data_IF_584689171598
#
_entry.id   IF_584689171598
#
_cell.length_a   1.000
_cell.length_b   1.000
_cell.length_c   1.000
_cell.angle_alpha   90.00
_cell.angle_beta   90.00
_cell.angle_gamma   90.00
#
_symmetry.space_group_name_H-M   'P 1'
#
loop_
_entity.id
_entity.type
_entity.pdbx_description
1 polymer ?
#
# COMPACT_ATOMS: atom_id res chain seq x y z
N UNK A 1 -44.17 36.98 3.79
CA UNK A 1 -44.06 38.34 4.29
C UNK A 1 -42.82 37.92 4.84
N UNK A 2 -41.68 38.67 4.90
CA UNK A 2 -41.15 39.01 3.69
C UNK A 2 -39.24 38.57 3.76
N UNK A 3 -38.67 38.21 2.43
CA UNK A 3 -36.89 38.44 2.81
C UNK A 3 -36.60 39.55 3.70
N UNK A 4 -35.57 39.65 4.46
CA UNK A 4 -34.63 40.51 4.58
C UNK A 4 -32.98 40.23 4.85
N UNK A 5 -32.44 39.99 3.18
CA UNK A 5 -31.34 40.70 3.02
C UNK A 5 -30.23 40.40 3.74
N UNK A 6 -28.78 39.78 3.38
CA UNK A 6 -27.91 39.27 2.94
C UNK A 6 -27.34 41.51 2.81
N UNK A 7 -26.27 41.60 4.04
CA UNK A 7 -25.30 42.57 3.46
C UNK A 7 -23.58 42.40 3.85
N UNK A 8 -22.89 42.97 3.57
CA UNK A 8 -21.68 41.94 3.60
C UNK A 8 -20.93 42.80 4.49
N UNK A 9 -20.21 42.02 5.78
CA UNK A 9 -18.88 42.50 6.32
C UNK A 9 -17.91 42.59 6.00
N UNK A 10 -16.93 42.96 5.62
CA UNK A 10 -15.73 43.60 4.97
C UNK A 10 -14.95 43.41 6.00
N UNK A 11 -14.63 42.47 6.57
CA UNK A 11 -12.98 42.57 8.14
C UNK A 11 -12.00 42.75 7.08
N UNK A 12 -11.56 43.99 7.27
CA UNK A 12 -10.14 44.67 6.97
C UNK A 12 -9.53 43.72 7.91
N UNK A 13 -8.46 43.01 7.59
CA UNK A 13 -7.61 42.43 8.38
C UNK A 13 -6.27 43.66 8.86
N UNK A 14 -5.92 43.79 10.66
CA UNK A 14 -4.91 44.79 10.85
C UNK A 14 -4.65 44.11 11.70
N UNK A 15 -3.37 43.23 11.86
CA UNK A 15 -1.98 42.57 12.92
C UNK A 15 -1.98 43.50 14.29
N UNK A 16 -2.14 43.28 15.52
CA UNK A 16 -1.56 43.04 16.71
C UNK A 16 -2.32 42.14 17.68
N UNK A 17 -1.21 41.84 18.17
CA UNK A 17 -1.26 41.20 19.93
C UNK A 17 -2.86 40.68 20.34
N UNK A 18 -2.57 39.64 21.35
CA UNK A 18 -2.92 38.67 21.78
C UNK A 18 -3.24 39.50 23.03
N UNK A 19 -4.67 39.36 23.47
CA UNK A 19 -5.02 38.73 25.07
C UNK A 19 -6.54 39.23 24.89
N UNK A 20 -6.74 38.16 25.87
CA UNK A 20 -8.34 38.05 26.73
C UNK A 20 -9.40 37.18 25.62
N UNK A 21 -10.23 36.28 26.27
CA UNK A 21 -11.71 36.50 26.92
C UNK A 21 -11.68 34.68 27.40
N UNK A 22 -12.19 34.74 28.64
CA UNK A 22 -12.83 33.94 29.43
C UNK A 22 -14.41 33.46 28.98
N UNK A 23 -14.96 32.73 28.76
CA UNK A 23 -15.98 32.12 30.15
C UNK A 23 -16.61 30.37 29.15
N UNK A 24 -17.07 29.80 30.22
CA UNK A 24 -18.48 29.03 30.06
C UNK A 24 -18.46 27.76 29.75
N UNK A 25 -17.83 26.83 30.60
CA UNK A 25 -19.09 25.51 31.63
C UNK A 25 -19.85 24.17 30.92
N UNK A 26 -19.91 23.45 30.94
CA UNK A 26 -19.98 22.88 32.82
C UNK A 26 -19.75 21.64 33.39
N UNK A 27 -20.09 21.69 34.95
CA UNK A 27 -20.31 20.57 35.76
C UNK A 27 -20.00 19.18 35.82
N UNK A 28 -18.98 18.67 36.44
CA UNK A 28 -19.13 17.59 36.70
C UNK A 28 -18.95 17.60 38.31
N UNK A 29 -19.74 16.95 38.97
CA UNK A 29 -20.10 16.83 40.31
C UNK A 29 -19.26 15.85 40.91
N UNK A 30 -18.26 15.39 41.92
CA UNK A 30 -17.91 14.37 42.78
C UNK A 30 -17.24 13.09 41.78
N UNK A 31 -15.61 13.09 42.48
CA UNK A 31 -15.18 11.55 42.67
C UNK A 31 -13.99 12.47 43.28
N UNK A 32 -14.17 11.71 44.76
CA UNK A 32 -12.89 11.45 45.70
C UNK A 32 -12.00 11.12 45.57
N UNK A 33 -10.86 11.85 46.38
CA UNK A 33 -9.46 11.72 46.85
C UNK A 33 -8.57 11.16 46.26
N UNK A 34 -7.80 11.67 46.37
CA UNK A 34 -5.96 11.81 46.55
C UNK A 34 -5.10 12.19 44.90
N UNK A 35 -4.88 13.35 45.17
CA UNK A 35 -3.63 14.49 45.31
C UNK A 35 -1.78 13.54 44.58
N UNK A 36 -1.79 14.40 43.90
CA UNK A 36 -0.70 15.65 43.17
C UNK A 36 0.03 15.47 41.89
N UNK A 37 -0.35 16.26 41.46
CA UNK A 37 0.25 17.07 39.89
C UNK A 37 1.11 18.07 40.64
N UNK A 38 2.69 17.33 40.29
CA UNK A 38 4.13 18.34 40.02
C UNK A 38 3.27 19.31 38.77
N UNK A 39 3.45 20.44 38.98
CA UNK A 39 3.49 21.60 37.77
C UNK A 39 4.94 22.25 37.63
N UNK A 40 5.67 22.08 36.82
CA UNK A 40 6.90 22.80 36.66
C UNK A 40 6.59 24.39 36.07
N UNK A 41 6.79 25.42 37.20
CA UNK A 41 7.03 26.54 37.08
C UNK A 41 8.42 27.12 36.61
N UNK A 42 8.86 27.21 35.04
CA UNK A 42 10.10 28.04 35.03
C UNK A 42 9.95 29.23 34.97
N UNK A 43 10.49 29.65 35.74
CA UNK A 43 11.02 31.43 35.60
C UNK A 43 12.01 31.77 35.61
N UNK A 44 12.13 32.63 34.46
CA UNK A 44 13.69 33.42 34.06
C UNK A 44 14.46 34.35 34.98
N UNK A 45 15.73 34.54 35.29
CA UNK A 45 16.01 35.35 35.90
C UNK A 45 18.01 35.54 35.86
N UNK A 46 17.94 36.81 35.47
CA UNK A 46 19.52 37.01 34.88
C UNK A 46 20.13 37.68 35.60
N UNK A 47 21.51 36.92 35.76
CA UNK A 47 23.02 37.56 36.02
C UNK A 47 23.51 38.01 37.58
N UNK A 48 24.82 38.80 37.93
CA UNK A 48 25.86 38.02 37.78
C UNK A 48 27.02 38.15 38.88
N UNK A 49 28.02 37.29 38.69
CA UNK A 49 29.29 37.54 39.41
C UNK A 49 30.23 36.51 40.19
N UNK A 50 31.07 35.56 39.44
CA UNK A 50 32.50 35.78 40.07
C UNK A 50 32.70 34.47 41.08
N UNK A 51 33.83 33.94 40.99
CA UNK A 51 35.16 33.47 40.02
C UNK A 51 35.55 31.61 40.22
N UNK A 52 36.76 32.00 39.30
CA UNK A 52 37.23 30.21 39.05
C UNK A 52 37.79 29.47 40.07
N UNK A 53 38.02 28.29 40.08
CA UNK A 53 39.33 27.41 39.95
C UNK A 53 38.78 26.27 41.29
N UNK A 54 38.62 24.91 40.40
CA UNK A 54 39.77 24.02 41.25
C UNK A 54 39.57 22.71 40.42
N UNK A 55 40.79 22.54 39.97
CA UNK A 55 41.26 21.13 39.09
C UNK A 55 41.48 20.26 39.92
N UNK A 56 40.99 19.09 39.92
CA UNK A 56 40.77 17.82 40.72
C UNK A 56 41.72 17.01 39.85
N UNK A 57 43.31 17.39 40.24
CA UNK A 57 44.39 16.27 39.84
C UNK A 57 44.53 15.27 40.45
N UNK A 58 44.05 14.08 39.96
CA UNK A 58 44.43 12.78 41.39
C UNK A 58 45.82 12.28 40.95
N UNK A 59 46.62 12.34 42.25
CA UNK A 59 47.90 12.17 42.07
C UNK A 59 48.05 10.57 41.67
N UNK A 60 49.16 9.84 41.28
CA UNK A 60 49.68 8.55 41.27
C UNK A 60 50.92 8.85 41.90
N UNK A 61 50.98 7.57 43.00
CA UNK A 61 52.29 7.41 43.53
C UNK A 61 53.09 6.21 42.76
N UNK A 62 54.29 6.34 42.40
CA UNK A 62 55.24 5.95 41.91
C UNK A 62 56.08 5.12 43.40
N UNK A 63 55.48 3.56 43.53
CA UNK A 63 57.21 3.15 43.96
C UNK A 63 57.38 1.95 43.02
N UNK A 64 58.30 1.26 42.95
CA UNK A 64 58.72 0.43 42.32
C UNK A 64 59.61 -0.47 42.96
N UNK A 65 58.91 -2.04 43.23
CA UNK A 65 59.62 -3.14 43.80
C UNK A 65 59.45 -4.22 42.98
N UNK A 66 60.53 -4.74 42.51
CA UNK A 66 60.00 -6.27 42.01
C UNK A 66 60.54 -7.45 42.90
N UNK A 67 59.86 -8.44 42.81
CA UNK A 67 59.93 -9.48 43.50
C UNK A 67 59.67 -10.44 42.68
N UNK A 68 59.75 -11.85 42.11
CA UNK A 68 59.39 -12.68 41.45
C UNK A 68 58.78 -13.82 42.14
N UNK A 69 57.30 -14.48 42.48
CA UNK A 69 56.85 -15.25 42.40
C UNK A 69 55.67 -15.55 42.58
N UNK A 70 54.87 -16.59 41.64
CA UNK A 70 53.46 -17.31 41.78
C UNK A 70 52.32 -16.85 42.70
N UNK A 71 51.40 -17.24 41.87
CA UNK A 71 49.75 -17.17 42.46
C UNK A 71 48.76 -16.74 43.27
N UNK A 72 48.12 -15.59 42.19
CA UNK A 72 46.27 -15.85 42.21
C UNK A 72 46.11 -15.14 41.29
N UNK A 73 45.27 -15.55 40.11
CA UNK A 73 44.19 -15.17 39.10
C UNK A 73 43.18 -14.41 40.18
N UNK A 74 43.46 -13.13 40.67
CA UNK A 74 41.92 -12.69 41.13
C UNK A 74 41.34 -11.71 39.81
N UNK A 75 40.23 -12.78 39.11
CA UNK A 75 39.63 -12.20 37.79
C UNK A 75 38.90 -10.93 38.44
N UNK A 76 39.13 -9.62 38.06
CA UNK A 76 38.74 -8.60 38.08
C UNK A 76 37.39 -8.67 37.34
N UNK A 77 35.83 -9.13 37.65
CA UNK A 77 35.08 -9.30 37.08
C UNK A 77 34.54 -8.17 37.33
N UNK A 78 34.77 -7.13 35.54
CA UNK A 78 33.68 -5.89 35.09
C UNK A 78 32.61 -6.14 35.33
N UNK A 79 31.68 -5.65 35.87
CA UNK A 79 30.04 -6.17 35.82
C UNK A 79 30.08 -4.61 34.52
N UNK A 80 30.17 -5.16 33.55
CA UNK A 80 29.68 -4.53 32.26
C UNK A 80 27.83 -4.59 32.39
N UNK A 81 27.45 -3.83 33.19
CA UNK A 81 25.94 -3.51 32.93
C UNK A 81 25.26 -3.37 31.18
N UNK A 82 25.55 -4.59 30.50
CA UNK A 82 24.67 -4.67 29.17
C UNK A 82 23.44 -4.35 29.38
N UNK A 83 22.78 -2.95 28.53
CA UNK A 83 21.74 -2.78 28.32
C UNK A 83 20.77 -3.97 28.56
N UNK A 84 19.54 -3.75 29.16
CA UNK A 84 18.99 -4.75 28.90
C UNK A 84 18.29 -4.51 27.58
N UNK A 85 18.31 -5.65 26.77
CA UNK A 85 17.78 -5.72 25.17
C UNK A 85 16.56 -6.10 25.93
N UNK A 86 15.80 -4.94 26.14
CA UNK A 86 14.01 -5.32 26.04
C UNK A 86 14.24 -5.76 24.58
N UNK A 87 13.43 -6.87 24.29
CA UNK A 87 12.79 -7.63 23.15
C UNK A 87 12.25 -6.30 22.09
N UNK A 88 13.09 -6.19 21.29
CA UNK A 88 12.40 -4.72 20.52
C UNK A 88 11.51 -5.59 19.16
N UNK A 89 10.30 -5.00 19.09
CA UNK A 89 9.54 -5.33 18.03
C UNK A 89 10.11 -5.73 16.97
N UNK A 90 9.64 -7.03 16.23
CA UNK A 90 10.52 -7.89 15.17
C UNK A 90 11.12 -6.75 13.64
N UNK A 91 9.78 -5.79 13.70
CA UNK A 91 9.48 -4.88 12.63
C UNK A 91 9.57 -3.59 12.71
N UNK A 92 10.35 -3.05 14.34
CA UNK A 92 10.75 -2.09 14.40
C UNK A 92 11.71 -1.27 13.19
N UNK A 93 12.80 -1.63 12.82
CA UNK A 93 13.91 -1.47 11.76
C UNK A 93 13.56 -2.37 10.50
N UNK A 94 14.17 -1.38 9.26
CA UNK A 94 13.68 -1.76 8.41
C UNK A 94 14.14 -3.32 7.91
N UNK A 95 15.36 -3.53 8.40
CA UNK A 95 15.87 -4.34 8.65
C UNK A 95 14.99 -6.11 9.32
N UNK A 96 14.19 -5.73 9.69
CA UNK A 96 13.02 -6.42 10.12
C UNK A 96 12.17 -6.47 9.65
N UNK A 97 11.95 -5.85 8.41
CA UNK A 97 10.63 -5.25 7.54
C UNK A 97 9.82 -7.01 7.32
N UNK A 98 8.20 -6.39 7.75
CA UNK A 98 7.44 -8.15 7.53
C UNK A 98 6.93 -7.93 6.44
N UNK A 99 7.00 -9.00 6.13
CA UNK A 99 5.82 -9.69 4.76
C UNK A 99 4.69 -9.12 4.76
N UNK A 100 4.22 -8.62 3.82
CA UNK A 100 3.10 -8.56 3.55
C UNK A 100 2.76 -8.48 2.43
N UNK A 101 1.25 -8.88 2.11
CA UNK A 101 0.75 -9.24 0.38
C UNK A 101 -0.82 -8.77 0.60
N UNK A 102 -1.41 -9.05 -0.63
CA UNK A 102 -2.63 -8.62 -1.01
C UNK A 102 -3.46 -8.89 0.19
N UNK A 103 -4.75 -7.77 0.56
CA UNK A 103 -5.41 -8.40 1.79
C UNK A 103 -5.29 -7.85 3.07
N UNK A 104 -5.77 -8.01 4.22
CA UNK A 104 -5.25 -6.92 5.34
C UNK A 104 -4.61 -7.46 6.86
N UNK A 105 -3.98 -6.82 6.78
CA UNK A 105 -2.92 -7.52 8.06
C UNK A 105 -3.02 -6.34 9.41
N UNK A 106 -2.41 -7.40 10.79
CA UNK A 106 -2.78 -6.60 11.62
C UNK A 106 -1.62 -5.78 11.93
N UNK A 107 -1.54 -4.58 12.24
CA UNK A 107 -0.12 -4.04 12.85
C UNK A 107 -0.59 -3.00 14.20
N UNK A 108 0.71 -3.15 14.48
CA UNK A 108 0.86 -2.24 16.01
C UNK A 108 2.14 -1.75 15.95
N UNK A 109 2.17 0.09 16.37
CA UNK A 109 3.63 0.25 17.18
C UNK A 109 4.25 0.29 18.62
N UNK A 110 3.03 -0.20 19.10
CA UNK A 110 3.67 -0.39 20.52
C UNK A 110 4.53 -1.92 21.14
N UNK A 111 5.36 -1.03 21.65
CA UNK A 111 6.73 -0.83 21.76
C UNK A 111 7.96 -0.87 20.96
N UNK A 112 7.77 -0.51 19.76
CA UNK A 112 8.82 0.05 18.62
C UNK A 112 9.08 1.37 18.88
N UNK A 113 10.51 1.55 18.91
CA UNK A 113 11.11 2.77 18.90
C UNK A 113 11.83 3.84 17.32
N UNK A 114 11.90 4.47 17.59
CA UNK A 114 12.34 5.83 16.95
C UNK A 114 13.25 4.75 15.53
N UNK A 115 12.85 4.69 14.37
CA UNK A 115 13.79 3.48 13.18
C UNK A 115 15.16 4.85 13.42
N UNK A 116 16.48 4.10 12.66
CA UNK A 116 17.95 5.05 12.73
C UNK A 116 17.59 4.46 11.15
N UNK A 117 18.59 5.82 10.12
CA UNK A 117 18.71 7.14 10.89
C UNK A 117 17.45 7.65 10.79
N UNK A 118 17.43 8.96 11.56
CA UNK A 118 15.63 9.58 11.95
C UNK A 118 15.44 10.26 10.61
N UNK A 119 14.21 9.41 9.52
CA UNK A 119 13.88 9.53 8.27
C UNK A 119 13.10 10.70 8.39
N UNK A 120 13.08 11.95 8.20
CA UNK A 120 12.42 13.01 8.15
C UNK A 120 10.99 12.71 7.77
N UNK A 121 10.21 13.09 8.47
CA UNK A 121 8.48 13.08 8.94
C UNK A 121 8.15 14.30 7.49
N UNK A 122 7.25 14.08 6.52
CA UNK A 122 7.69 14.40 5.21
C UNK A 122 6.54 15.75 5.87
N UNK A 123 7.07 17.02 4.73
CA UNK A 123 6.27 18.28 5.22
C UNK A 123 4.84 18.59 5.45
N UNK A 124 3.77 17.03 5.33
CA UNK A 124 2.81 17.50 5.97
C UNK A 124 2.94 17.48 7.46
N UNK A 125 3.69 17.02 8.19
CA UNK A 125 3.76 17.34 10.03
C UNK A 125 5.03 18.25 10.04
N UNK A 126 4.75 19.41 10.16
CA UNK A 126 5.11 20.49 10.57
C UNK A 126 5.93 20.43 11.66
N UNK A 127 7.51 19.37 11.57
CA UNK A 127 8.24 18.93 12.89
C UNK A 127 7.44 18.66 14.02
N UNK A 128 6.73 17.13 13.36
CA UNK A 128 6.45 16.21 14.20
C UNK A 128 7.54 15.31 14.60
N UNK A 129 8.02 14.72 15.87
CA UNK A 129 8.82 14.07 16.12
C UNK A 129 8.26 12.76 16.01
N UNK A 130 9.26 12.16 14.48
CA UNK A 130 9.20 10.54 14.55
C UNK A 130 9.00 9.64 15.09
N UNK A 131 7.91 8.81 15.77
CA UNK A 131 7.52 8.70 16.63
C UNK A 131 7.85 6.90 16.22
N UNK A 132 7.61 6.00 17.11
CA UNK A 132 7.71 4.46 17.25
C UNK A 132 7.06 4.14 15.85
N UNK A 133 8.34 3.25 15.30
CA UNK A 133 8.26 3.15 13.60
C UNK A 133 8.00 1.10 13.78
N UNK A 134 7.00 0.93 12.80
CA UNK A 134 7.06 0.03 12.43
C UNK A 134 7.29 -0.16 10.69
N UNK A 135 7.95 -1.44 10.16
CA UNK A 135 8.38 -1.70 8.47
C UNK A 135 7.76 -2.85 8.15
N UNK A 136 6.94 -2.88 7.03
CA UNK A 136 6.68 -3.63 6.33
C UNK A 136 7.59 -3.73 4.92
N UNK A 137 7.30 -5.63 4.28
CA UNK A 137 7.94 -5.22 3.14
C UNK A 137 6.62 -5.83 2.01
N UNK A 138 6.39 -5.66 1.02
CA UNK A 138 5.54 -6.27 -0.04
C UNK A 138 6.44 -6.26 -1.08
N UNK A 139 6.29 -7.45 -1.64
CA UNK A 139 6.88 -8.22 -3.10
C UNK A 139 6.40 -8.02 -4.43
N UNK A 140 6.37 -7.79 -4.88
CA UNK A 140 5.47 -7.30 -6.33
C UNK A 140 5.48 -8.75 -7.10
N UNK A 141 4.65 -9.50 -7.03
CA UNK A 141 4.15 -10.77 -7.65
C UNK A 141 4.00 -10.21 -9.27
N UNK A 142 3.31 -9.41 -9.73
CA UNK A 142 2.72 -8.85 -10.91
C UNK A 142 2.99 -7.33 -10.97
N UNK A 143 3.14 -6.58 -12.14
CA UNK A 143 3.18 -5.49 -12.35
C UNK A 143 1.65 -4.96 -12.14
N UNK A 144 2.03 -3.67 -11.35
CA UNK A 144 0.23 -3.01 -11.34
C UNK A 144 0.51 -1.47 -10.23
N UNK A 145 -0.36 -1.35 -10.02
CA UNK A 145 -0.52 0.13 -8.84
C UNK A 145 -0.38 -0.80 -7.38
N UNK A 146 -0.20 -0.56 -6.00
CA UNK A 146 -0.22 -0.99 -5.13
C UNK A 146 -1.11 -0.35 -3.71
N UNK A 147 -1.59 -0.34 -3.43
CA UNK A 147 -2.24 0.56 -2.40
C UNK A 147 -1.99 0.75 -1.41
N UNK A 148 -1.77 0.88 -0.39
CA UNK A 148 -1.69 0.74 1.32
C UNK A 148 -2.10 1.69 2.53
N UNK A 149 -3.14 0.78 2.75
CA UNK A 149 -4.22 1.48 3.86
C UNK A 149 -4.15 1.32 4.87
N UNK A 150 -3.53 2.05 5.95
CA UNK A 150 -3.33 1.86 7.64
C UNK A 150 -4.65 2.52 8.39
N UNK A 151 -5.13 1.95 9.51
CA UNK A 151 -6.21 2.66 10.13
C UNK A 151 -6.51 2.12 11.53
N UNK A 152 -7.00 2.82 12.27
CA UNK A 152 -6.91 2.02 13.95
C UNK A 152 -6.66 3.15 14.42
N UNK A 153 -5.12 4.06 14.72
CA UNK A 153 -5.12 5.19 15.36
C UNK A 153 -4.36 6.05 14.40
N UNK A 154 -4.25 7.14 14.70
CA UNK A 154 -3.57 8.56 14.02
C UNK A 154 -2.04 7.75 13.76
N UNK A 155 -2.28 7.36 12.35
CA UNK A 155 -0.92 7.21 11.60
C UNK A 155 -0.39 8.01 10.25
N UNK A 156 1.23 8.14 10.29
CA UNK A 156 1.66 8.69 9.38
C UNK A 156 2.54 7.26 8.28
N UNK A 157 2.49 7.67 6.94
CA UNK A 157 3.12 6.74 6.22
C UNK A 157 4.14 6.82 5.00
N UNK A 158 5.04 6.17 5.30
CA UNK A 158 6.01 6.77 3.96
C UNK A 158 6.15 5.33 3.27
N UNK A 159 6.49 5.41 1.78
CA UNK A 159 6.49 4.11 0.84
C UNK A 159 7.64 4.37 0.16
N UNK A 160 9.03 3.35 0.33
CA UNK A 160 10.27 3.42 -0.10
C UNK A 160 10.80 2.04 -0.80
N UNK A 161 11.64 2.69 -1.93
CA UNK A 161 12.16 1.50 -2.95
C UNK A 161 13.67 1.27 -2.42
N UNK A 162 14.38 0.38 -2.82
CA UNK A 162 15.78 0.47 -2.59
C UNK A 162 16.05 -0.10 -0.74
N UNK A 163 17.41 -0.38 -0.69
CA UNK A 163 17.59 -0.89 0.61
C UNK A 163 17.90 -0.17 1.46
N UNK A 164 17.42 -0.72 2.97
CA UNK A 164 17.76 -0.23 4.39
C UNK A 164 18.62 1.16 3.99
N UNK A 165 20.11 0.76 3.70
CA UNK A 165 21.03 1.74 3.85
C UNK A 165 20.85 2.68 2.38
N UNK A 166 20.00 2.75 1.21
CA UNK A 166 19.91 3.22 0.42
C UNK A 166 18.53 3.56 0.08
N UNK A 167 17.60 4.29 1.41
CA UNK A 167 16.18 4.25 0.56
C UNK A 167 15.73 5.46 -0.19
N UNK A 168 14.86 5.14 -1.18
CA UNK A 168 14.76 6.27 -1.66
C UNK A 168 13.27 6.39 -1.59
N UNK A 169 12.40 7.52 -1.12
CA UNK A 169 11.21 7.81 -1.28
C UNK A 169 10.49 7.83 -1.71
N UNK A 170 9.32 7.44 -1.60
CA UNK A 170 8.03 7.49 -2.97
C UNK A 170 6.98 8.47 -2.67
N UNK A 171 7.32 8.73 -1.48
CA UNK A 171 5.65 10.07 -1.39
C UNK A 171 5.22 9.60 0.70
N UNK A 172 5.01 10.39 1.03
CA UNK A 172 4.38 10.23 2.11
C UNK A 172 3.08 10.94 2.62
N UNK A 173 2.26 10.01 3.22
CA UNK A 173 1.18 10.87 4.07
C UNK A 173 0.72 10.35 5.29
N UNK A 174 0.23 11.35 5.64
CA UNK A 174 -0.72 11.89 6.97
C UNK A 174 -1.63 12.06 7.05
N UNK A 175 -2.88 11.08 7.42
CA UNK A 175 -4.09 11.44 6.99
C UNK A 175 -4.78 10.92 6.05
N UNK A 176 -5.24 9.40 6.04
CA UNK A 176 -6.25 9.04 4.67
C UNK A 176 -8.04 9.47 4.94
N UNK A 177 -8.42 10.25 3.93
CA UNK A 177 -10.06 10.58 4.13
C UNK A 177 -10.72 9.34 4.32
N UNK A 178 -10.38 8.12 4.43
CA UNK A 178 -10.99 6.77 4.07
C UNK A 178 -11.21 6.28 5.56
N UNK A 179 -10.48 6.32 6.16
CA UNK A 179 -10.12 6.22 7.90
C UNK A 179 -9.77 6.78 8.88
N UNK A 180 -10.35 7.82 9.13
CA UNK A 180 -10.59 8.74 10.30
C UNK A 180 -9.32 8.57 11.31
N UNK A 181 -8.32 9.14 10.39
CA UNK A 181 -6.63 9.47 11.22
C UNK A 181 -5.84 8.19 10.61
N UNK A 182 -5.81 7.21 9.94
CA UNK A 182 -5.04 6.70 9.40
C UNK A 182 -4.14 7.10 7.82
N UNK A 183 -3.67 6.16 7.24
CA UNK A 183 -2.80 6.95 6.37
C UNK A 183 -2.75 5.91 4.95
N UNK A 184 -2.78 6.73 4.00
CA UNK A 184 -2.85 5.99 2.45
C UNK A 184 -1.37 6.23 1.71
N UNK A 185 -0.83 5.09 1.46
CA UNK A 185 0.55 4.96 0.47
C UNK A 185 0.68 4.37 -0.79
N UNK A 186 1.06 4.61 -1.87
CA UNK A 186 0.89 4.16 -3.18
C UNK A 186 2.45 3.95 -3.89
N UNK A 187 2.36 2.62 -4.37
CA UNK A 187 3.66 2.19 -5.40
C UNK A 187 3.09 2.07 -6.87
N UNK A 188 3.71 2.17 -7.77
CA UNK A 188 3.33 1.34 -9.12
C UNK A 188 4.96 0.28 -9.01
N UNK A 189 4.30 -0.36 -9.37
CA UNK A 189 5.43 -1.85 -9.32
C UNK A 189 5.54 -2.67 -10.58
N UNK A 190 6.54 -3.78 -10.71
CA UNK A 190 6.86 -4.45 -11.35
C UNK A 190 7.40 -5.85 -10.95
N UNK A 191 6.97 -7.35 -11.65
CA UNK A 191 7.57 -8.54 -11.18
C UNK A 191 8.98 -8.83 -10.21
N UNK A 192 8.80 -8.68 -9.06
CA UNK A 192 10.28 -8.68 -8.32
C UNK A 192 10.82 -7.38 -7.58
N UNK A 193 9.95 -5.98 -7.42
CA UNK A 193 10.07 -5.05 -6.95
C UNK A 193 9.78 -5.49 -5.64
N UNK A 194 10.71 -4.55 -4.59
CA UNK A 194 10.51 -4.82 -3.10
C UNK A 194 10.11 -2.99 -2.76
N UNK A 195 9.37 -3.10 -2.92
CA UNK A 195 8.40 -2.21 -1.60
C UNK A 195 8.89 -1.89 -0.32
N UNK A 196 9.21 -1.54 0.36
CA UNK A 196 9.10 -0.74 2.09
C UNK A 196 8.18 0.30 2.30
N UNK A 197 7.39 -0.28 3.05
CA UNK A 197 6.26 0.58 4.00
C UNK A 197 6.35 0.78 5.37
N UNK A 198 6.89 1.89 5.66
CA UNK A 198 7.19 2.37 7.00
C UNK A 198 6.15 3.23 7.26
N UNK A 199 5.21 2.25 8.56
CA UNK A 199 4.26 3.27 9.57
C UNK A 199 4.87 3.67 11.27
N UNK A 200 4.37 5.04 11.43
CA UNK A 200 4.57 5.97 12.30
C UNK A 200 3.26 6.14 12.68
N UNK A 201 3.40 6.70 14.21
CA UNK A 201 2.18 7.76 14.41
C UNK A 201 2.42 9.41 14.11
N UNK A 202 1.37 9.71 13.82
CA UNK A 202 1.43 11.31 14.13
C UNK A 202 1.34 11.69 15.59
N UNK A 203 2.63 12.69 15.67
CA UNK A 203 3.17 13.47 16.96
C UNK A 203 3.54 12.19 17.91
N UNK A 204 4.04 11.31 17.43
CA UNK A 204 4.12 10.03 18.46
C UNK A 204 3.41 9.31 19.02
N UNK A 205 2.33 8.86 18.37
CA UNK A 205 1.20 8.16 18.75
C UNK A 205 1.53 6.98 18.71
N UNK A 206 0.78 6.12 19.16
CA UNK A 206 0.99 4.81 19.18
C UNK A 206 -0.39 4.10 19.67
N UNK A 207 -0.41 3.15 19.06
CA UNK A 207 -1.66 2.48 18.51
C UNK A 207 -1.62 0.99 18.07
N UNK A 208 -2.64 0.67 17.54
CA UNK A 208 -3.06 -0.95 16.87
C UNK A 208 -3.94 -0.71 16.01
N UNK A 209 -4.05 -1.53 14.82
CA UNK A 209 -5.06 -1.42 13.89
C UNK A 209 -4.95 -2.11 12.68
N UNK A 210 -4.75 -1.74 11.33
CA UNK A 210 -4.85 -2.97 10.16
C UNK A 210 -4.34 -1.98 9.28
N UNK A 211 -3.46 -2.57 8.49
CA UNK A 211 -2.75 -2.24 6.41
C UNK A 211 -2.96 -2.72 6.05
N UNK A 212 -4.18 -2.29 5.29
CA UNK A 212 -4.72 -3.47 3.85
C UNK A 212 -4.24 -2.75 2.85
N UNK A 213 -3.40 -3.82 2.07
CA UNK A 213 -2.58 -3.78 0.41
C UNK A 213 -3.81 -4.35 -0.62
N UNK A 214 -3.72 -3.00 -1.46
CA UNK A 214 -5.04 -3.40 -2.38
C UNK A 214 -4.06 -3.28 -3.98
N UNK A 215 -4.13 -4.51 -4.10
CA UNK A 215 -2.94 -4.69 -5.68
C UNK A 215 -3.94 -4.70 -6.56
N UNK A 216 -3.58 -4.02 -7.30
CA UNK A 216 -4.35 -3.12 -8.79
C UNK A 216 -3.34 -3.63 -10.04
N UNK A 217 -3.39 -5.14 -10.93
CA UNK A 217 -2.49 -4.74 -11.81
C UNK A 217 -2.80 -3.75 -12.68
N UNK A 218 -1.53 -3.84 -13.70
CA UNK A 218 -1.57 -2.76 -14.43
C UNK A 218 -2.61 -2.69 -16.03
N UNK A 219 -3.23 -1.36 -16.20
CA UNK A 219 -4.34 -2.13 -16.85
C UNK A 219 -6.06 -0.78 -16.46
N UNK A 220 -6.55 -1.15 -17.34
CA UNK A 220 -6.88 -1.83 -18.31
C UNK A 220 -5.61 -2.07 -19.57
N UNK A 221 -5.33 -2.79 -20.09
CA UNK A 221 -4.58 -3.08 -21.26
C UNK A 221 -5.27 -2.97 -22.47
N UNK A 222 -5.05 -2.58 -23.74
CA UNK A 222 -5.45 -2.52 -24.89
C UNK A 222 -6.57 -2.06 -24.97
N UNK A 223 -7.09 -1.64 -26.47
CA UNK A 223 -8.31 -0.84 -27.17
C UNK A 223 -9.49 -1.64 -27.42
N UNK A 224 -10.45 -0.92 -27.11
CA UNK A 224 -11.82 -1.87 -27.37
C UNK A 224 -11.60 -2.17 -29.27
N UNK A 225 -11.99 -3.10 -29.14
CA UNK A 225 -12.26 -3.72 -30.87
C UNK A 225 -13.79 -3.69 -30.97
N UNK A 226 -14.69 -3.92 -30.01
CA UNK A 226 -15.90 -3.89 -30.42
C UNK A 226 -17.03 -3.82 -28.94
N UNK A 227 -18.01 -3.52 -28.99
CA UNK A 227 -19.40 -3.69 -27.55
C UNK A 227 -19.95 -5.07 -27.93
N UNK A 228 -20.86 -5.58 -26.84
CA UNK A 228 -21.01 -6.54 -26.54
C UNK A 228 -22.96 -6.89 -26.39
N UNK A 229 -23.33 -7.99 -27.19
CA UNK A 229 -25.13 -7.77 -26.77
C UNK A 229 -25.20 -8.02 -26.02
N UNK A 230 -26.40 -7.37 -25.41
CA UNK A 230 -26.86 -7.74 -23.65
C UNK A 230 -27.28 -9.02 -23.31
N UNK A 231 -26.79 -9.42 -22.38
CA UNK A 231 -26.67 -10.96 -21.92
C UNK A 231 -28.09 -11.29 -21.22
N UNK A 232 -28.59 -12.35 -20.52
CA UNK A 232 -29.63 -12.81 -19.55
C UNK A 232 -29.69 -11.90 -18.77
N UNK A 233 -28.47 -11.30 -18.12
CA UNK A 233 -28.79 -10.01 -16.99
C UNK A 233 -29.47 -8.54 -17.51
N UNK A 234 -29.72 -8.38 -18.44
CA UNK A 234 -29.80 -7.39 -19.00
C UNK A 234 -28.91 -6.15 -19.75
N UNK A 235 -26.99 -6.27 -18.88
CA UNK A 235 -26.43 -5.84 -19.29
C UNK A 235 -25.13 -6.20 -20.46
N UNK A 236 -24.57 -5.35 -21.19
CA UNK A 236 -23.41 -6.15 -22.00
C UNK A 236 -22.21 -6.65 -20.97
N UNK A 237 -21.79 -7.39 -21.54
CA UNK A 237 -20.82 -8.66 -21.02
C UNK A 237 -19.48 -7.43 -21.20
N UNK A 238 -17.94 -7.09 -20.73
CA UNK A 238 -16.95 -6.34 -20.99
C UNK A 238 -15.95 -7.29 -20.89
N UNK A 239 -14.64 -7.15 -21.74
CA UNK A 239 -13.63 -7.41 -21.50
C UNK A 239 -12.35 -6.65 -21.12
N UNK A 240 -11.74 -6.86 -20.15
CA UNK A 240 -10.86 -6.04 -19.20
C UNK A 240 -9.52 -6.54 -19.36
N UNK A 241 -8.07 -6.21 -19.52
CA UNK A 241 -7.20 -6.55 -19.75
C UNK A 241 -5.96 -6.28 -18.76
N UNK A 242 -5.56 -7.45 -17.77
CA UNK A 242 -4.40 -6.44 -17.37
C UNK A 242 -3.37 -7.03 -17.16
N UNK A 243 -2.38 -6.61 -16.29
CA UNK A 243 -1.15 -7.30 -16.66
C UNK A 243 0.28 -6.12 -17.02
N UNK A 244 0.92 -6.62 -18.15
CA UNK A 244 2.23 -5.71 -19.09
C UNK A 244 1.93 -6.22 -20.26
N UNK A 245 2.26 -4.68 -21.06
CA UNK A 245 1.97 -5.25 -22.49
C UNK A 245 3.54 -5.21 -23.38
N UNK A 246 5.10 -5.56 -22.01
CA UNK A 246 6.45 -5.74 -22.93
C UNK A 246 5.65 -7.24 -22.83
N UNK A 247 5.94 -8.60 -24.23
CA UNK A 247 5.59 -10.26 -24.49
C UNK A 247 6.50 -10.76 -23.22
N UNK A 248 7.81 -10.29 -23.26
CA UNK A 248 8.71 -11.19 -22.67
C UNK A 248 8.45 -11.08 -20.65
N UNK A 249 7.83 -10.42 -20.74
CA UNK A 249 7.36 -10.25 -18.70
C UNK A 249 6.41 -11.47 -18.35
N UNK A 250 5.00 -11.61 -19.24
CA UNK A 250 4.62 -12.66 -19.55
C UNK A 250 3.34 -12.86 -18.28
N UNK A 251 2.81 -11.76 -18.14
CA UNK A 251 2.19 -11.06 -17.26
C UNK A 251 0.92 -10.82 -17.68
N UNK A 252 -0.31 -11.58 -18.43
CA UNK A 252 -1.30 -10.79 -18.67
C UNK A 252 -2.32 -11.30 -17.95
N UNK A 253 -3.28 -11.07 -17.00
CA UNK A 253 -4.97 -11.45 -16.76
C UNK A 253 -6.08 -11.08 -17.65
N UNK A 254 -6.84 -11.78 -18.42
CA UNK A 254 -8.07 -11.59 -18.88
C UNK A 254 -9.19 -11.49 -18.24
N UNK A 255 -9.96 -10.72 -17.86
CA UNK A 255 -11.05 -10.52 -16.94
C UNK A 255 -12.50 -10.02 -17.74
N UNK A 256 -13.45 -11.30 -17.79
CA UNK A 256 -14.65 -10.81 -18.10
C UNK A 256 -15.63 -10.86 -17.34
N UNK A 257 -16.20 -9.47 -17.71
CA UNK A 257 -16.97 -8.95 -16.45
C UNK A 257 -18.20 -8.54 -17.24
N UNK A 258 -19.51 -8.55 -16.25
CA UNK A 258 -20.61 -8.41 -16.18
C UNK A 258 -21.43 -9.91 -17.10
N UNK A 259 -21.16 -10.73 -16.98
CA UNK A 259 -21.62 -12.00 -16.92
C UNK A 259 -22.80 -12.58 -15.90
N UNK A 260 -23.94 -13.64 -16.48
CA UNK A 260 -24.66 -14.51 -15.80
C UNK A 260 -23.67 -15.04 -14.65
N UNK A 261 -24.01 -15.28 -13.26
CA UNK A 261 -23.39 -16.10 -12.56
C UNK A 261 -23.47 -17.08 -12.55
N UNK A 262 -22.51 -18.15 -12.29
CA UNK A 262 -22.16 -19.14 -12.85
C UNK A 262 -22.54 -20.04 -14.20
N UNK A 263 -21.98 -19.27 -15.04
CA UNK A 263 -22.13 -19.34 -16.49
C UNK A 263 -20.77 -19.54 -17.18
N UNK A 264 -20.79 -21.17 -18.06
CA UNK A 264 -19.98 -21.56 -17.72
C UNK A 264 -18.98 -20.73 -19.24
N UNK A 265 -17.36 -20.37 -18.98
CA UNK A 265 -17.11 -19.14 -19.94
C UNK A 265 -15.90 -19.74 -20.68
N UNK A 266 -15.13 -19.21 -21.56
CA UNK A 266 -14.05 -19.58 -21.80
C UNK A 266 -13.54 -18.26 -23.21
N UNK A 267 -12.01 -17.54 -22.25
CA UNK A 267 -11.49 -16.82 -23.29
C UNK A 267 -11.01 -17.59 -24.46
N UNK A 268 -11.02 -16.33 -25.64
CA UNK A 268 -11.01 -16.55 -27.23
C UNK A 268 -9.71 -15.56 -27.42
N UNK A 269 -8.75 -15.82 -28.29
CA UNK A 269 -7.84 -14.96 -28.74
C UNK A 269 -8.05 -14.97 -30.36
N UNK A 270 -7.19 -13.64 -30.94
CA UNK A 270 -6.96 -13.99 -32.16
C UNK A 270 -6.01 -12.88 -32.80
N UNK A 271 -5.24 -12.93 -33.32
CA UNK A 271 -4.57 -11.81 -34.35
C UNK A 271 -5.30 -11.12 -35.29
N UNK A 272 -6.55 -11.63 -35.75
CA UNK A 272 -7.45 -11.06 -36.48
C UNK A 272 -8.58 -10.58 -36.50
N UNK A 273 -9.42 -9.56 -36.67
CA UNK A 273 -10.35 -8.89 -36.00
C UNK A 273 -11.45 -9.17 -37.43
N UNK A 274 -12.54 -9.64 -36.93
CA UNK A 274 -14.00 -9.26 -37.62
C UNK A 274 -15.10 -9.59 -37.27
N UNK A 275 -16.34 -9.27 -37.04
CA UNK A 275 -17.78 -9.05 -36.69
C UNK A 275 -18.60 -10.04 -37.36
N UNK A 276 -18.38 -11.62 -36.59
CA UNK A 276 -19.55 -12.35 -37.06
C UNK A 276 -20.58 -12.18 -36.02
N UNK A 277 -22.10 -12.04 -36.41
CA UNK A 277 -23.12 -11.91 -35.77
C UNK A 277 -23.53 -13.59 -35.52
N UNK A 278 -24.16 -13.91 -34.11
CA UNK A 278 -25.11 -15.51 -34.17
C UNK A 278 -23.92 -16.20 -34.49
N UNK A 279 -22.64 -16.08 -34.25
CA UNK A 279 -21.69 -17.28 -34.52
C UNK A 279 -21.81 -18.25 -33.72
N UNK A 280 -21.90 -19.61 -33.85
CA UNK A 280 -22.10 -20.60 -33.45
C UNK A 280 -23.68 -21.07 -32.79
N UNK A 281 -24.63 -19.61 -33.23
CA UNK A 281 -26.05 -19.89 -32.19
C UNK A 281 -25.92 -19.28 -31.43
N UNK A 282 -24.88 -18.32 -30.73
CA UNK A 282 -24.56 -17.37 -29.78
C UNK A 282 -26.14 -16.41 -30.23
N UNK A 283 -26.50 -15.92 -28.95
CA UNK A 283 -27.24 -14.26 -28.96
C UNK A 283 -26.38 -12.92 -29.46
N UNK A 284 -24.82 -13.39 -29.12
CA UNK A 284 -23.79 -12.27 -29.65
C UNK A 284 -23.19 -12.43 -30.48
N UNK A 285 -22.27 -11.58 -31.05
CA UNK A 285 -21.67 -11.03 -31.56
C UNK A 285 -19.69 -11.59 -31.41
N UNK A 286 -19.15 -12.52 -32.17
CA UNK A 286 -17.80 -12.49 -32.35
C UNK A 286 -17.05 -11.61 -33.10
N UNK A 287 -15.93 -11.12 -32.39
CA UNK A 287 -15.26 -9.91 -33.03
C UNK A 287 -14.12 -10.11 -33.63
N UNK A 288 -13.53 -12.00 -33.42
CA UNK A 288 -12.08 -12.05 -33.74
C UNK A 288 -12.30 -13.12 -35.19
N UNK A 289 -11.99 -12.84 -35.97
CA UNK A 289 -11.61 -13.42 -37.22
C UNK A 289 -10.11 -15.00 -37.20
N UNK A 290 -10.24 -14.76 -38.50
CA UNK A 290 -8.97 -15.85 -38.62
C UNK A 290 -8.71 -16.86 -38.07
N UNK A 291 -7.64 -17.01 -37.49
CA UNK A 291 -7.15 -18.41 -37.15
C UNK A 291 -7.46 -17.93 -35.02
N UNK A 292 -8.64 -18.43 -34.50
CA UNK A 292 -9.16 -18.24 -33.26
C UNK A 292 -8.81 -19.13 -32.15
N UNK A 293 -7.87 -18.90 -31.31
CA UNK A 293 -7.42 -19.34 -30.68
C UNK A 293 -8.32 -20.00 -29.42
N UNK A 294 -8.53 -20.70 -28.61
CA UNK A 294 -9.22 -21.38 -27.77
C UNK A 294 -8.59 -21.53 -26.30
N UNK A 295 -8.68 -21.08 -25.03
CA UNK A 295 -8.05 -21.57 -24.03
C UNK A 295 -9.12 -22.58 -23.04
N UNK A 296 -9.42 -23.50 -24.21
CA UNK A 296 -9.93 -24.69 -24.06
C UNK A 296 -10.07 -25.94 -22.76
N UNK A 297 -8.58 -25.97 -22.29
CA UNK A 297 -8.00 -26.85 -21.09
C UNK A 297 -8.59 -25.20 -19.88
N UNK A 298 -8.98 -24.11 -20.01
CA UNK A 298 -9.15 -23.58 -19.06
C UNK A 298 -10.84 -22.71 -19.02
N UNK A 299 -11.65 -23.35 -19.21
CA UNK A 299 -13.16 -23.10 -19.73
C UNK A 299 -13.52 -23.11 -17.91
N UNK A 300 -14.11 -22.78 -17.24
CA UNK A 300 -14.62 -22.46 -16.02
C UNK A 300 -15.68 -21.45 -16.00
N UNK A 301 -16.47 -21.79 -14.44
CA UNK A 301 -17.47 -20.92 -14.41
C UNK A 301 -17.27 -19.43 -14.21
N UNK A 302 -17.99 -18.56 -14.48
CA UNK A 302 -17.84 -17.21 -14.05
C UNK A 302 -18.50 -16.90 -12.39
N UNK A 303 -17.82 -16.52 -11.60
CA UNK A 303 -18.33 -16.19 -10.29
C UNK A 303 -18.49 -14.36 -9.64
N UNK A 304 -19.63 -14.19 -9.34
CA UNK A 304 -20.49 -13.25 -8.88
C UNK A 304 -20.35 -12.29 -10.47
N UNK A 305 -20.30 -13.22 -11.67
CA UNK A 305 -20.64 -12.22 -13.04
C UNK A 305 -19.43 -11.89 -13.21
N UNK A 306 -18.11 -12.32 -13.03
CA UNK A 306 -16.73 -12.38 -13.71
C UNK A 306 -15.99 -13.71 -13.93
N UNK A 307 -15.50 -13.48 -14.88
CA UNK A 307 -14.59 -14.54 -14.88
C UNK A 307 -13.36 -14.55 -15.60
N UNK A 308 -12.62 -14.66 -14.25
CA UNK A 308 -10.73 -14.34 -14.36
C UNK A 308 -9.97 -15.56 -15.13
N UNK A 309 -8.70 -15.28 -16.12
CA UNK A 309 -7.79 -16.20 -16.68
C UNK A 309 -6.73 -15.30 -16.71
N UNK A 310 -5.84 -15.93 -16.11
CA UNK A 310 -4.19 -15.25 -16.69
C UNK A 310 -3.50 -16.24 -17.78
N UNK A 311 -3.05 -15.82 -18.79
CA UNK A 311 -2.49 -16.05 -19.84
C UNK A 311 -1.22 -16.47 -19.76
N UNK A 312 -0.36 -17.40 -20.81
CA UNK A 312 0.54 -17.31 -20.72
C UNK A 312 0.61 -17.43 -22.54
N UNK A 313 1.67 -16.35 -22.53
CA UNK A 313 2.05 -15.11 -23.85
C UNK A 313 3.10 -16.24 -24.52
N UNK A 314 3.80 -17.34 -23.64
CA UNK A 314 4.84 -18.50 -24.36
C UNK A 314 4.00 -19.48 -24.93
N UNK A 315 2.91 -19.57 -24.91
CA UNK A 315 2.20 -20.59 -25.48
C UNK A 315 0.41 -20.51 -25.82
N UNK A 316 0.36 -19.81 -26.27
CA UNK A 316 -1.08 -19.67 -26.51
C UNK A 316 -1.73 -20.22 -27.67
N UNK A 317 -3.13 -21.11 -27.83
CA UNK A 317 -3.39 -22.13 -28.18
C UNK A 317 -4.00 -21.80 -29.36
N UNK A 318 -3.31 -20.82 -30.07
CA UNK A 318 -3.68 -20.31 -31.79
C UNK A 318 -3.37 -22.08 -33.03
N UNK A 319 -4.24 -22.55 -33.56
CA UNK A 319 -3.79 -23.45 -34.72
C UNK A 319 -2.84 -22.96 -35.77
N UNK A 320 -2.04 -23.30 -36.59
CA UNK A 320 -2.20 -25.40 -36.22
C UNK A 320 -1.47 -25.97 -34.97
N UNK A 321 -0.33 -24.90 -34.56
CA UNK A 321 0.87 -24.96 -33.33
C UNK A 321 0.00 -25.30 -32.20
N UNK A 322 -0.83 -25.29 -31.91
CA UNK A 322 -1.57 -24.89 -30.56
C UNK A 322 -0.18 -24.55 -29.14
N UNK A 323 0.92 -23.78 -29.48
CA UNK A 323 1.51 -23.30 -28.68
C UNK A 323 1.98 -22.05 -29.05
N UNK A 324 1.59 -20.84 -29.55
CA UNK A 324 2.16 -19.80 -30.20
C UNK A 324 2.77 -18.84 -29.35
N UNK A 325 4.16 -18.73 -29.67
CA UNK A 325 4.21 -17.50 -28.50
C UNK A 325 4.38 -16.15 -29.04
N UNK A 326 3.90 -15.14 -28.31
CA UNK A 326 3.69 -13.85 -28.44
C UNK A 326 4.93 -13.12 -28.84
N UNK A 327 5.07 -12.84 -29.72
CA UNK A 327 6.01 -11.76 -30.06
C UNK A 327 5.99 -10.21 -29.74
N UNK A 328 7.31 -8.97 -29.45
CA UNK A 328 6.67 -8.01 -29.57
C UNK A 328 6.48 -7.57 -30.94
N UNK A 329 5.74 -6.21 -31.31
CA UNK A 329 5.21 -5.51 -32.54
C UNK A 329 4.10 -6.80 -32.46
N UNK A 330 3.95 -7.59 -32.46
CA UNK A 330 2.28 -8.44 -32.21
C UNK A 330 0.88 -7.35 -31.84
N UNK A 331 -0.03 -7.89 -32.17
CA UNK A 331 -1.51 -7.59 -31.72
C UNK A 331 -1.78 -8.42 -31.80
N UNK A 332 -2.55 -8.84 -30.24
CA UNK A 332 -3.33 -9.73 -30.36
C UNK A 332 -4.86 -8.99 -29.81
N UNK A 333 -6.09 -9.49 -29.86
CA UNK A 333 -7.17 -9.77 -29.43
C UNK A 333 -7.59 -10.75 -28.55
N UNK A 334 -8.76 -10.11 -27.99
CA UNK A 334 -9.11 -11.10 -26.58
C UNK A 334 -10.97 -10.75 -26.99
N UNK A 335 -11.01 -12.01 -26.79
CA UNK A 335 -13.23 -11.83 -26.23
C UNK A 335 -12.78 -13.24 -25.31
N UNK A 336 -14.42 -12.89 -24.53
CA UNK A 336 -14.99 -14.63 -23.86
C UNK A 336 -16.05 -14.32 -24.53
N UNK A 337 -16.40 -15.76 -24.92
CA UNK A 337 -17.64 -16.43 -25.05
C UNK A 337 -17.88 -17.09 -23.62
N UNK A 338 -19.39 -17.24 -23.44
CA UNK A 338 -19.77 -17.49 -22.42
C UNK A 338 -21.20 -18.24 -22.06
N UNK A 339 -21.98 -18.69 -21.31
CA UNK A 339 -23.60 -19.47 -21.49
C UNK A 339 -24.27 -18.57 -21.05
N UNK A 340 -25.26 -18.57 -21.61
CA UNK A 340 -26.56 -17.44 -21.57
C UNK A 340 -27.97 -17.83 -21.65
N UNK A 341 -28.68 -17.55 -21.24
CA UNK A 341 -29.81 -17.79 -21.45
C UNK A 341 -31.16 -16.51 -22.74
N UNK A 342 -31.79 -16.96 -23.91
CA UNK A 342 -32.48 -16.44 -24.31
C UNK A 342 -34.21 -16.68 -24.35
N UNK A 343 -34.74 -15.68 -24.79
CA UNK A 343 -36.14 -15.85 -24.85
C UNK A 343 -36.44 -17.42 -25.45
N UNK A 344 -35.61 -17.89 -26.28
CA UNK A 344 -36.50 -19.07 -27.09
C UNK A 344 -34.99 -20.25 -26.13
N UNK A 345 -34.62 -20.35 -25.24
CA UNK A 345 -34.56 -21.09 -24.45
C UNK A 345 -32.85 -20.94 -24.17
N UNK A 346 -31.81 -22.08 -23.63
CA UNK A 346 -30.54 -22.21 -23.59
C UNK A 346 -29.72 -21.16 -24.68
N UNK A 347 -28.62 -20.20 -24.63
CA UNK A 347 -27.76 -19.97 -25.73
C UNK A 347 -25.85 -19.95 -25.01
N UNK A 348 -26.05 -18.70 -25.80
CA UNK A 348 -24.63 -18.45 -25.49
C UNK A 348 -24.06 -16.58 -26.02
N UNK A 349 -23.64 -16.45 -25.15
CA UNK A 349 -23.24 -14.90 -25.76
C UNK A 349 -21.67 -14.51 -25.72
N UNK A 350 -21.39 -13.45 -26.31
CA UNK A 350 -20.00 -13.03 -26.23
C UNK A 350 -19.75 -11.56 -25.69
N UNK A 351 -19.03 -11.40 -25.01
CA UNK A 351 -18.24 -10.11 -24.24
C UNK A 351 -17.87 -8.98 -25.43
N UNK A 352 -17.89 -7.65 -25.00
CA UNK A 352 -17.15 -7.08 -26.27
C UNK A 352 -15.34 -7.40 -26.07
N UNK A 353 -14.87 -7.04 -27.09
CA UNK A 353 -13.09 -7.39 -27.39
C UNK A 353 -12.69 -6.17 -27.07
N UNK A 354 -11.18 -6.65 -26.90
CA UNK A 354 -10.22 -5.46 -26.71
C UNK A 354 -8.81 -6.38 -27.02
N UNK A 355 -8.03 -5.07 -27.89
CA UNK A 355 -7.01 -5.98 -28.69
C UNK A 355 -5.75 -4.79 -27.69
N UNK A 356 -4.49 -5.45 -27.64
CA UNK A 356 -3.37 -5.31 -27.11
C UNK A 356 -2.23 -5.42 -28.19
N UNK A 357 -1.70 -4.31 -28.20
CA UNK A 357 -0.11 -4.33 -28.81
C UNK A 357 0.70 -4.25 -28.23
N UNK A 358 1.62 -5.55 -28.28
CA UNK A 358 2.51 -5.91 -27.56
C UNK A 358 3.64 -5.30 -27.96
N UNK A 359 4.50 -5.27 -26.73
CA UNK A 359 5.95 -4.71 -27.29
C UNK A 359 7.02 -5.71 -26.96
#
# INVERSE_FOLDING_TARGET
>A
MPLASQSPVTLTYSNSSLDEFLLYLPKITNLTDSVAAWVLLGSTLNRPHLPAGLLFQSAFPRHCRVFPMLTRLATLACLFTAPSLALQVANDECAGAQLVWGGVHQISNIGATLSAPDWPSCGCSHGSVAGADVWFRYVATGAGRVDFLSCGWDTMMQIFTGDCGALVGNGCIDDCALCFGGSAGLAIVTPGDVVLIRITGFGGSMGSGTLTVIDTPAGPLGNPVCESTPNSTGVQGIMRIFGQETAAQNDVTLIAGNLPSNALSMMLTSRTQTQTVFAGGSAGHLCLGGDIARFASQVGLSQMGEFRHTIELTSIPEPPNFATAVVAGETWTFQCWHRDTGPAGPTSNFTGAASVPFL
#
